data_IF_321922858806
#
_entry.id   IF_321922858806
#
_cell.length_a   1.000
_cell.length_b   1.000
_cell.length_c   1.000
_cell.angle_alpha   90.00
_cell.angle_beta   90.00
_cell.angle_gamma   90.00
#
_symmetry.space_group_name_H-M   'P 1'
#
loop_
_entity.id
_entity.type
_entity.pdbx_description
1 polymer ?
#
# COMPACT_ATOMS: atom_id res chain seq x y z
N UNK A 1 15.18 -12.14 -6.73
CA UNK A 1 14.89 -11.65 -5.55
C UNK A 1 15.17 -10.25 -5.54
N UNK A 2 14.80 -9.48 -4.40
CA UNK A 2 14.55 -7.86 -4.66
C UNK A 2 15.55 -7.16 -4.89
N UNK A 3 17.03 -7.81 -3.79
CA UNK A 3 18.31 -7.40 -3.99
C UNK A 3 18.96 -7.57 -5.28
N UNK A 4 18.85 -8.32 -5.77
CA UNK A 4 19.29 -8.89 -7.49
C UNK A 4 18.38 -7.69 -8.50
N UNK A 5 17.28 -7.12 -8.05
CA UNK A 5 16.69 -6.83 -8.86
C UNK A 5 16.95 -5.48 -8.50
N UNK A 6 17.11 -4.66 -7.60
CA UNK A 6 17.78 -3.36 -7.33
C UNK A 6 19.11 -3.45 -7.40
N UNK A 7 20.44 -4.65 -7.57
CA UNK A 7 21.51 -4.45 -8.03
C UNK A 7 21.61 -4.09 -10.00
N UNK A 8 20.41 -4.69 -10.36
CA UNK A 8 20.31 -4.71 -11.51
C UNK A 8 19.59 -3.17 -12.45
N UNK A 9 18.48 -2.74 -11.80
CA UNK A 9 18.27 -1.53 -11.98
C UNK A 9 18.58 -0.45 -11.22
N UNK A 10 19.34 -0.12 -10.86
CA UNK A 10 19.47 0.51 -9.59
C UNK A 10 19.94 2.06 -10.30
N UNK A 11 20.82 1.68 -11.37
CA UNK A 11 20.92 3.18 -12.12
C UNK A 11 19.87 3.23 -13.56
N UNK A 12 19.10 2.81 -13.37
CA UNK A 12 18.01 3.01 -14.55
C UNK A 12 17.02 4.32 -14.28
N UNK A 13 17.24 5.17 -15.53
CA UNK A 13 16.73 6.30 -15.37
C UNK A 13 15.13 6.29 -14.53
N UNK A 14 14.47 5.31 -15.30
CA UNK A 14 12.86 5.15 -14.90
C UNK A 14 12.62 4.69 -13.20
N UNK A 15 13.96 4.36 -12.54
CA UNK A 15 13.59 3.79 -11.11
C UNK A 15 12.77 5.08 -10.30
N UNK A 16 11.90 4.93 -9.55
CA UNK A 16 11.36 5.68 -9.04
C UNK A 16 12.60 6.22 -7.92
N UNK A 17 12.41 7.38 -7.54
CA UNK A 17 13.68 7.94 -6.32
C UNK A 17 12.87 9.20 -5.77
N UNK A 18 12.81 9.28 -4.55
CA UNK A 18 12.46 10.22 -3.68
C UNK A 18 13.28 10.83 -2.97
N UNK A 19 13.40 12.05 -3.17
CA UNK A 19 15.37 12.31 -2.41
C UNK A 19 16.10 12.12 -2.79
N UNK A 20 16.19 11.22 -3.78
CA UNK A 20 17.45 10.92 -3.80
C UNK A 20 17.43 9.16 -3.92
N UNK A 21 16.58 8.73 -2.88
CA UNK A 21 16.84 7.21 -2.51
C UNK A 21 16.03 6.78 -3.23
N UNK A 22 16.65 5.11 -4.31
CA UNK A 22 15.66 4.12 -4.87
C UNK A 22 14.18 3.87 -3.76
N UNK A 23 13.06 3.92 -3.89
CA UNK A 23 12.23 3.58 -3.23
C UNK A 23 11.95 2.17 -2.80
N UNK A 24 11.66 1.50 -1.96
CA UNK A 24 11.57 0.38 -1.68
C UNK A 24 10.20 -0.07 -0.66
N UNK A 25 8.67 -0.85 -1.21
CA UNK A 25 7.87 -0.78 -0.36
C UNK A 25 7.37 -2.27 -1.06
N UNK A 26 6.51 -2.66 -0.71
CA UNK A 26 5.66 -4.27 -0.90
C UNK A 26 4.74 -4.67 0.09
N UNK A 27 4.06 -5.58 -0.25
CA UNK A 27 2.90 -6.08 0.51
C UNK A 27 3.06 -7.06 1.46
N UNK A 28 2.43 -6.85 3.15
CA UNK A 28 2.27 -8.05 3.80
C UNK A 28 3.57 -8.43 4.05
N UNK A 29 5.05 -7.82 3.99
CA UNK A 29 5.90 -8.61 4.33
C UNK A 29 6.40 -8.50 6.14
N UNK A 30 7.21 -9.47 6.65
CA UNK A 30 7.71 -9.54 7.62
C UNK A 30 8.66 -8.16 7.45
N UNK A 31 8.81 -7.52 8.68
CA UNK A 31 10.06 -6.44 8.03
C UNK A 31 11.39 -7.19 8.23
N UNK A 32 11.89 -8.24 8.45
CA UNK A 32 12.75 -8.95 7.53
C UNK A 32 12.98 -8.89 6.21
N UNK A 33 11.76 -9.35 5.52
CA UNK A 33 11.52 -9.19 4.21
C UNK A 33 11.95 -8.21 3.13
N UNK A 34 12.11 -6.36 3.64
CA UNK A 34 12.70 -5.56 3.70
C UNK A 34 14.02 -4.62 4.08
N UNK A 35 14.40 -5.53 5.34
CA UNK A 35 15.29 -5.08 6.26
C UNK A 35 16.55 -5.63 5.31
N UNK A 36 16.52 -7.11 5.19
CA UNK A 36 17.81 -7.70 4.37
C UNK A 36 18.14 -7.02 3.20
N UNK A 37 17.11 -7.14 2.30
CA UNK A 37 17.47 -6.78 0.77
C UNK A 37 18.26 -5.15 0.79
N UNK A 38 17.21 -4.02 2.15
CA UNK A 38 17.58 -2.95 2.20
C UNK A 38 18.98 -2.75 2.86
N UNK A 39 19.36 -3.32 3.77
CA UNK A 39 20.74 -3.70 4.56
C UNK A 39 21.94 -3.76 3.30
N UNK A 40 21.79 -5.19 2.56
CA UNK A 40 22.92 -5.38 1.82
C UNK A 40 22.83 -4.23 1.22
N UNK A 41 21.94 -3.85 -0.05
CA UNK A 41 22.33 -2.45 -1.08
C UNK A 41 22.78 -1.54 -0.39
N UNK A 42 21.98 -1.09 0.70
CA UNK A 42 22.96 0.18 1.77
C UNK A 42 24.45 0.09 1.98
N UNK A 43 24.76 -1.35 2.59
CA UNK A 43 26.25 -1.62 2.76
C UNK A 43 27.11 -1.90 1.16
N UNK A 44 26.16 -1.88 -0.05
CA UNK A 44 26.70 -1.61 -1.06
C UNK A 44 26.99 -0.17 -2.20
N UNK A 45 26.65 0.42 -0.91
CA UNK A 45 26.67 2.26 -1.07
C UNK A 45 25.46 2.81 -1.91
N UNK A 46 24.68 2.11 -2.12
CA UNK A 46 23.01 2.52 -2.44
C UNK A 46 22.07 2.68 -1.45
N UNK A 47 21.27 4.32 -2.02
CA UNK A 47 20.77 4.91 -1.06
C UNK A 47 19.08 4.37 -1.24
N UNK A 48 18.76 3.69 -0.60
CA UNK A 48 17.46 2.75 -0.56
C UNK A 48 16.69 3.34 0.98
N UNK A 49 15.44 3.64 0.50
CA UNK A 49 14.33 4.14 1.23
C UNK A 49 13.19 3.21 1.51
N UNK A 50 12.83 2.85 2.55
CA UNK A 50 12.16 1.51 2.98
C UNK A 50 10.96 1.96 3.49
N UNK A 51 9.48 1.80 3.01
CA UNK A 51 8.52 2.14 3.12
C UNK A 51 7.02 1.11 3.46
N UNK A 52 7.07 0.02 3.77
CA UNK A 52 6.62 -1.16 3.56
C UNK A 52 4.81 -1.03 3.75
N UNK A 53 4.18 -1.56 3.83
CA UNK A 53 3.29 -1.22 3.98
C UNK A 53 2.83 -2.59 4.89
N UNK A 54 2.15 -1.98 6.26
CA UNK A 54 1.69 -3.03 7.18
C UNK A 54 1.06 -3.89 6.75
N UNK A 55 1.66 -5.38 6.74
CA UNK A 55 1.24 -6.42 6.25
C UNK A 55 -0.57 -6.98 7.32
N UNK A 56 -1.15 -7.72 6.52
CA UNK A 56 -2.28 -8.61 7.26
C UNK A 56 -2.29 -8.86 8.61
N UNK A 57 -1.21 -9.16 9.41
CA UNK A 57 -1.14 -9.18 10.84
C UNK A 57 -1.52 -8.03 11.61
N UNK A 58 -0.99 -6.83 11.01
CA UNK A 58 -1.09 -5.58 11.45
C UNK A 58 -2.58 -4.52 10.63
N UNK A 59 -3.57 -5.45 9.88
CA UNK A 59 -3.92 -4.83 8.88
C UNK A 59 -5.48 -4.59 9.96
N UNK A 60 -6.31 -5.30 10.89
CA UNK A 60 -7.59 -4.45 11.77
C UNK A 60 -6.57 -3.28 12.67
N UNK A 61 -5.11 -3.74 13.19
CA UNK A 61 -4.63 -2.80 14.24
C UNK A 61 -4.21 -1.86 13.81
N UNK A 62 -3.67 -1.43 12.54
CA UNK A 62 -3.15 -0.03 12.08
C UNK A 62 -4.23 1.08 12.08
N UNK A 63 -5.55 0.46 13.06
CA UNK A 63 -6.29 2.06 12.65
C UNK A 63 -5.99 2.34 14.59
N UNK A 64 -5.51 1.46 14.71
CA UNK A 64 -5.10 1.97 16.47
C UNK A 64 -4.06 2.87 16.26
N UNK A 65 -3.65 4.15 17.07
CA UNK A 65 -2.34 4.83 17.34
C UNK A 65 -1.33 4.08 18.10
N UNK A 66 -1.88 3.33 18.91
CA UNK A 66 -0.59 2.40 19.77
C UNK A 66 -0.20 1.75 18.72
N UNK A 67 -0.66 0.91 18.52
CA UNK A 67 -0.58 -0.44 17.22
C UNK A 67 0.61 0.32 16.40
N UNK A 68 0.32 1.45 15.52
CA UNK A 68 0.87 2.18 14.37
C UNK A 68 2.62 2.70 15.69
N UNK A 69 1.98 3.20 16.23
CA UNK A 69 3.48 3.94 17.06
C UNK A 69 4.71 2.54 17.47
N UNK A 70 3.70 1.64 18.00
CA UNK A 70 4.26 0.15 18.60
C UNK A 70 5.65 -0.42 17.60
N UNK A 71 4.86 -0.37 16.11
CA UNK A 71 5.56 -1.12 14.63
C UNK A 71 6.51 0.11 14.23
N UNK A 72 6.36 1.44 14.53
CA UNK A 72 7.56 2.11 14.64
C UNK A 72 8.56 1.99 15.54
N UNK A 73 8.17 2.02 16.42
CA UNK A 73 9.23 1.74 17.46
C UNK A 73 10.40 0.57 17.72
N UNK A 74 8.97 -0.58 16.88
CA UNK A 74 10.24 -1.96 16.39
C UNK A 74 10.84 -2.14 15.53
N UNK A 75 10.57 -0.91 14.58
CA UNK A 75 11.34 -1.24 13.14
C UNK A 75 12.00 0.15 12.81
N UNK A 76 12.93 0.92 13.67
CA UNK A 76 13.08 1.92 13.85
C UNK A 76 14.11 2.19 12.19
N UNK A 77 14.83 1.19 11.80
CA UNK A 77 15.07 1.41 10.58
C UNK A 77 14.31 1.66 9.12
N UNK A 78 12.73 1.84 8.94
CA UNK A 78 12.37 1.83 8.55
C UNK A 78 11.94 3.31 8.05
N UNK A 79 12.18 3.64 6.71
CA UNK A 79 11.68 5.25 6.60
C UNK A 79 10.57 5.29 6.70
N UNK A 80 9.02 4.80 6.81
CA UNK A 80 7.65 5.25 6.89
C UNK A 80 7.03 4.18 6.80
N UNK A 81 5.99 4.22 6.60
CA UNK A 81 4.90 2.91 7.06
C UNK A 81 3.34 3.70 5.67
N UNK A 82 3.62 2.08 5.19
CA UNK A 82 2.10 2.54 4.73
C UNK A 82 1.22 1.34 5.35
N UNK A 83 -0.38 2.18 5.10
CA UNK A 83 -1.53 1.39 5.08
C UNK A 83 -2.06 0.71 4.02
N UNK A 84 -2.33 -0.91 4.20
CA UNK A 84 -2.58 -1.30 2.70
C UNK A 84 -4.78 -1.10 3.12
N UNK A 85 -4.96 -0.63 1.92
CA UNK A 85 -6.53 -0.37 2.70
C UNK A 85 -7.51 -0.90 1.58
N UNK A 86 -7.37 -2.67 1.86
CA UNK A 86 -8.50 -2.91 1.30
C UNK A 86 -9.75 -3.42 1.71
N UNK A 87 -9.71 -3.82 3.23
CA UNK A 87 -10.20 -4.60 4.10
C UNK A 87 -11.11 -3.54 5.45
N UNK A 88 -12.13 -2.89 4.82
CA UNK A 88 -12.66 -2.21 5.78
C UNK A 88 -14.03 -1.69 5.32
N UNK A 89 -15.08 -0.51 5.72
CA UNK A 89 -15.51 0.66 5.43
C UNK A 89 -14.68 1.45 4.93
N UNK A 90 -15.63 2.66 4.00
CA UNK A 90 -14.77 3.81 3.65
C UNK A 90 -14.54 4.73 4.92
N UNK A 91 -14.99 4.67 5.55
CA UNK A 91 -14.93 5.73 7.10
C UNK A 91 -13.78 4.48 7.91
N UNK A 92 -13.47 3.62 7.46
CA UNK A 92 -12.19 2.78 8.67
C UNK A 92 -10.97 2.81 7.88
N UNK A 93 -11.31 3.07 6.02
CA UNK A 93 -9.94 2.92 5.48
C UNK A 93 -9.34 3.91 5.86
N UNK A 94 -9.98 5.37 5.53
CA UNK A 94 -9.67 6.68 5.77
C UNK A 94 -9.28 7.29 7.11
N UNK A 95 -9.95 6.31 8.35
CA UNK A 95 -9.38 6.36 9.50
C UNK A 95 -7.88 5.63 9.72
N UNK A 96 -7.74 4.73 9.13
CA UNK A 96 -6.43 4.17 9.13
C UNK A 96 -5.55 4.86 8.50
N UNK A 97 -5.64 5.40 7.14
CA UNK A 97 -4.86 6.05 6.43
C UNK A 97 -4.43 7.49 7.32
N UNK A 98 -5.38 7.91 8.01
CA UNK A 98 -5.02 9.03 8.66
C UNK A 98 -4.42 8.99 10.27
N UNK A 99 -4.57 8.11 11.05
CA UNK A 99 -3.73 7.46 11.68
C UNK A 99 -2.65 7.40 11.69
N UNK A 100 -2.04 6.54 10.83
CA UNK A 100 -0.87 6.19 10.12
C UNK A 100 0.10 7.21 9.56
N UNK A 101 -0.57 8.54 9.08
CA UNK A 101 -0.22 9.53 8.44
C UNK A 101 0.49 9.95 9.60
N UNK A 102 -0.51 10.47 10.70
CA UNK A 102 -0.10 10.86 11.72
C UNK A 102 0.93 10.89 12.81
N UNK A 103 0.28 8.97 12.98
CA UNK A 103 1.55 8.43 13.64
C UNK A 103 3.29 8.16 13.18
N UNK A 104 3.52 8.19 11.74
CA UNK A 104 4.25 8.83 10.92
C UNK A 104 5.18 9.90 11.07
N UNK A 105 4.00 10.90 10.97
CA UNK A 105 4.40 12.47 10.98
C UNK A 105 4.98 12.39 12.36
N UNK A 106 4.70 12.41 13.16
CA UNK A 106 4.90 12.43 14.64
C UNK A 106 6.48 11.75 15.03
N UNK A 107 6.69 10.53 14.38
CA UNK A 107 7.79 10.00 13.87
C UNK A 107 8.90 10.18 13.46
N UNK A 108 8.86 11.46 12.49
CA UNK A 108 9.58 11.79 11.56
C UNK A 108 9.56 10.81 10.56
N UNK A 109 8.68 10.03 10.45
CA UNK A 109 8.81 8.93 9.07
C UNK A 109 7.81 9.24 7.98
N UNK A 110 7.80 8.55 7.33
CA UNK A 110 6.80 9.35 5.97
C UNK A 110 5.74 8.25 6.12
N UNK A 111 4.47 8.28 5.48
CA UNK A 111 3.45 7.60 4.85
C UNK A 111 3.15 7.45 3.55
N UNK A 112 3.20 6.14 3.39
CA UNK A 112 2.32 5.51 1.94
C UNK A 112 1.12 5.50 2.51
N UNK A 113 -0.39 6.11 1.85
CA UNK A 113 -1.30 5.91 1.97
C UNK A 113 -1.82 5.21 0.73
N UNK A 114 -2.56 4.23 1.43
CA UNK A 114 -3.75 3.24 0.15
C UNK A 114 -5.30 4.10 -0.21
N UNK A 115 -5.65 3.56 -1.53
CA UNK A 115 -6.84 3.90 -1.81
C UNK A 115 -6.96 2.92 -2.95
N UNK A 116 -8.67 2.16 -2.76
CA UNK A 116 -8.58 0.60 -3.12
C UNK A 116 -10.25 1.53 -3.48
N UNK A 117 -10.75 0.93 -5.08
CA UNK A 117 -11.56 1.07 -5.42
C UNK A 117 -12.69 0.18 -5.26
N UNK A 118 -12.78 -1.05 -4.83
CA UNK A 118 -13.54 -1.88 -4.51
C UNK A 118 -12.61 -3.02 -3.68
N UNK A 119 -13.32 -3.98 -2.80
CA UNK A 119 -12.90 -5.53 -2.18
C UNK A 119 -13.91 -6.63 -2.24
N UNK A 120 -13.14 -7.49 -2.85
CA UNK A 120 -14.19 -8.68 -2.44
C UNK A 120 -13.35 -9.98 -1.90
N UNK A 121 -13.76 -10.66 -0.76
CA UNK A 121 -12.52 -11.31 -0.37
C UNK A 121 -14.06 -12.31 0.40
N UNK A 122 -13.93 -13.80 0.70
CA UNK A 122 -14.89 -14.54 0.69
C UNK A 122 -16.19 -14.04 1.92
N UNK A 123 -15.53 -13.84 2.30
CA UNK A 123 -16.21 -13.59 3.90
C UNK A 123 -16.76 -11.83 3.29
N UNK A 124 -16.55 -10.98 2.65
CA UNK A 124 -16.54 -9.63 2.48
C UNK A 124 -16.70 -9.04 0.68
N UNK A 125 -18.01 -8.52 0.57
CA UNK A 125 -18.32 -7.69 -0.99
C UNK A 125 -18.16 -6.15 -0.39
N UNK A 126 -17.39 -5.51 -0.84
CA UNK A 126 -17.66 -4.26 -0.38
C UNK A 126 -17.47 -3.41 -2.20
N UNK A 127 -18.61 -3.23 -2.69
CA UNK A 127 -18.52 -2.06 -4.25
C UNK A 127 -19.00 -0.66 -3.77
N UNK A 128 -17.58 -0.50 -3.25
CA UNK A 128 -17.63 1.19 -2.93
C UNK A 128 -18.18 2.14 -3.77
N UNK A 129 -17.91 1.98 -5.37
CA UNK A 129 -18.27 2.49 -6.22
C UNK A 129 -17.50 4.00 -6.51
N UNK A 130 -18.13 4.75 -6.82
CA UNK A 130 -16.83 5.64 -7.57
C UNK A 130 -17.18 7.04 -6.45
N UNK A 131 -18.10 7.16 -5.93
CA UNK A 131 -18.00 7.91 -4.88
C UNK A 131 -17.54 7.13 -3.28
N UNK A 132 -17.52 6.11 -3.20
CA UNK A 132 -16.48 5.65 -2.28
C UNK A 132 -15.24 5.50 -2.28
N UNK A 133 -14.82 5.83 -3.53
CA UNK A 133 -13.49 6.00 -3.97
C UNK A 133 -13.08 7.44 -4.16
N UNK A 134 -13.95 8.36 -4.69
CA UNK A 134 -14.16 9.85 -4.08
C UNK A 134 -13.72 10.10 -2.79
N UNK A 135 -14.26 9.52 -1.76
CA UNK A 135 -14.38 9.71 -0.81
C UNK A 135 -12.84 9.42 0.05
N UNK A 136 -12.43 8.59 -0.20
CA UNK A 136 -11.05 8.12 0.08
C UNK A 136 -10.03 8.98 -0.56
N UNK A 137 -10.09 9.33 -1.65
CA UNK A 137 -9.24 10.53 -2.05
C UNK A 137 -9.32 11.72 -1.28
N UNK A 138 -10.69 12.10 -1.16
CA UNK A 138 -10.73 13.51 -0.52
C UNK A 138 -9.84 13.21 0.67
N UNK A 139 -10.48 12.24 1.76
CA UNK A 139 -9.57 11.93 2.67
C UNK A 139 -7.82 12.19 3.02
N UNK A 140 -7.44 11.30 1.88
CA UNK A 140 -6.36 11.02 1.45
C UNK A 140 -5.40 12.58 1.22
N UNK A 141 -6.25 13.31 0.34
CA UNK A 141 -5.62 14.87 -0.38
C UNK A 141 -5.46 15.62 1.18
N UNK A 142 -6.50 15.40 1.87
CA UNK A 142 -6.64 16.34 3.38
C UNK A 142 -5.38 15.82 4.40
N UNK A 143 -4.86 15.01 4.32
CA UNK A 143 -3.92 14.43 5.09
C UNK A 143 -2.84 14.16 4.69
N UNK A 144 -2.89 15.06 3.68
CA UNK A 144 -1.39 15.20 2.68
C UNK A 144 -0.25 14.04 2.90
N UNK A 145 -0.43 12.97 2.51
CA UNK A 145 0.65 11.62 2.72
C UNK A 145 2.11 11.93 1.82
N UNK A 146 2.78 11.58 2.01
CA UNK A 146 4.35 11.59 0.97
C UNK A 146 4.12 10.37 -0.10
N UNK A 147 3.00 9.91 0.18
CA UNK A 147 2.82 8.67 -1.03
C UNK A 147 1.87 8.16 -0.97
N UNK A 148 1.10 8.00 -1.92
CA UNK A 148 -0.43 6.98 -2.28
C UNK A 148 0.02 5.96 -3.18
N UNK A 149 -0.92 4.71 -2.66
CA UNK A 149 -0.72 3.99 -3.66
C UNK A 149 -2.05 3.50 -4.18
N UNK A 150 -2.39 3.01 -4.99
CA UNK A 150 -3.45 3.18 -5.61
C UNK A 150 -3.52 1.22 -5.76
N UNK A 151 -4.98 0.57 -4.99
CA UNK A 151 -4.76 -0.82 -4.26
C UNK A 151 -6.02 -1.27 -5.40
N UNK A 152 -6.13 -1.98 -6.53
CA UNK A 152 -4.74 -2.79 -7.00
C UNK A 152 -4.98 -2.10 -8.88
N UNK A 153 -3.70 -2.45 -9.62
CA UNK A 153 -3.87 -2.55 -11.07
C UNK A 153 -4.75 -3.51 -11.32
N UNK A 154 -4.59 -4.17 -11.34
CA UNK A 154 -5.20 -5.86 -11.78
C UNK A 154 -5.15 -6.94 -11.04
N UNK A 155 -5.58 -7.20 -9.58
CA UNK A 155 -6.16 -7.93 -9.28
C UNK A 155 -7.73 -8.19 -8.92
N UNK A 156 -8.14 -9.22 -10.12
CA UNK A 156 -9.28 -9.76 -10.72
C UNK A 156 -10.20 -10.39 -9.85
N UNK A 157 -9.55 -11.07 -8.88
CA UNK A 157 -10.07 -11.72 -8.08
C UNK A 157 -10.79 -11.16 -6.66
N UNK A 158 -10.00 -10.22 -6.48
CA UNK A 158 -10.19 -9.21 -5.22
C UNK A 158 -11.04 -8.05 -5.78
N UNK A 159 -11.53 -7.97 -7.04
CA UNK A 159 -12.23 -6.99 -7.82
C UNK A 159 -11.90 -5.66 -7.64
N UNK A 160 -10.25 -5.66 -7.09
CA UNK A 160 -9.49 -4.52 -6.36
C UNK A 160 -9.31 -3.40 -7.49
N UNK A 161 -9.38 -3.85 -9.11
CA UNK A 161 -8.48 -3.78 -10.43
C UNK A 161 -9.13 -2.75 -10.39
N UNK A 162 -8.13 -1.68 -11.05
CA UNK A 162 -8.30 -0.77 -12.19
C UNK A 162 -8.20 -0.13 -13.36
N UNK A 163 -7.80 -1.30 -14.01
CA UNK A 163 -7.08 -1.55 -15.39
C UNK A 163 -8.53 -2.36 -15.67
N UNK A 164 -9.14 -1.74 -17.09
CA UNK A 164 -9.83 -2.30 -17.66
C UNK A 164 -10.92 -3.50 -18.03
N UNK A 165 -11.50 -4.60 -17.47
CA UNK A 165 -11.59 -5.97 -17.86
C UNK A 165 -11.82 -5.96 -19.02
N UNK A 166 -11.37 -6.94 -19.78
CA UNK A 166 -11.67 -6.95 -21.34
C UNK A 166 -12.16 -8.81 -20.87
N UNK A 167 -13.55 -8.45 -21.06
CA UNK A 167 -14.56 -9.75 -20.90
C UNK A 167 -14.34 -10.90 -21.84
N UNK A 168 -13.07 -11.91 -21.88
CA UNK A 168 -13.06 -13.08 -22.18
C UNK A 168 -13.64 -14.45 -21.31
N UNK A 169 -14.54 -14.70 -22.77
CA UNK A 169 -15.46 -15.90 -22.32
C UNK A 169 -15.27 -17.18 -21.55
N UNK A 170 -13.51 -16.76 -21.38
CA UNK A 170 -13.07 -17.71 -20.70
C UNK A 170 -12.46 -18.31 -19.10
N UNK A 171 -12.73 -16.67 -18.43
CA UNK A 171 -12.99 -16.36 -17.69
C UNK A 171 -13.93 -16.75 -16.62
N UNK A 172 -13.26 -16.94 -15.52
CA UNK A 172 -14.21 -17.73 -14.40
C UNK A 172 -15.23 -17.10 -14.06
N UNK A 173 -16.53 -17.47 -13.43
CA UNK A 173 -17.59 -16.75 -13.30
C UNK A 173 -16.59 -15.68 -11.82
N UNK A 174 -16.63 -14.40 -11.86
CA UNK A 174 -16.41 -13.55 -10.75
C UNK A 174 -17.48 -13.18 -10.28
N UNK A 175 -18.90 -13.07 -10.78
CA UNK A 175 -19.85 -13.25 -10.34
C UNK A 175 -20.09 -11.82 -10.33
N UNK A 176 -19.53 -10.89 -11.37
CA UNK A 176 -19.65 -9.13 -11.61
C UNK A 176 -20.34 -9.64 -13.23
N UNK A 177 -21.23 -9.18 -13.22
CA UNK A 177 -22.53 -9.02 -14.57
C UNK A 177 -21.98 -7.28 -14.98
N UNK A 178 -22.29 -7.41 -16.90
CA UNK A 178 -22.20 -6.02 -17.37
C UNK A 178 -22.97 -4.64 -16.38
N UNK A 179 -23.77 -4.92 -15.52
CA UNK A 179 -24.67 -4.13 -15.10
C UNK A 179 -23.36 -3.16 -14.03
N UNK A 180 -22.57 -3.88 -13.81
CA UNK A 180 -21.50 -2.77 -12.53
C UNK A 180 -20.35 -2.19 -13.01
N UNK A 181 -20.44 -2.15 -14.21
CA UNK A 181 -19.21 -1.12 -15.11
C UNK A 181 -19.61 0.14 -16.09
N UNK A 182 -20.60 0.51 -16.16
CA UNK A 182 -22.17 1.59 -16.34
C UNK A 182 -22.31 2.40 -15.39
#
# INVERSE_FOLDING_TARGET
NVTDMYRRYYDHPNLFRFRGKAFLSGYAGLPAQYHDPAAILRKEGREILVVPQAGLAFHPMARSPETVRKLLAMEPELDGIGYFTCDGTVGDLTDGNRVSRREALLAGKLCLAGVCPSYNSPNRRDFRGMAGYEAMWRGIIADDPEFVEIITWNDYQEDSNLMPFRWNNSAPETGLDREHFN
#
